data_IF_246048462928
#
_entry.id   IF_246048462928
#
_cell.length_a   1.000
_cell.length_b   1.000
_cell.length_c   1.000
_cell.angle_alpha   90.00
_cell.angle_beta   90.00
_cell.angle_gamma   90.00
#
_symmetry.space_group_name_H-M   'P 1'
#
loop_
_entity.id
_entity.type
_entity.pdbx_description
1 polymer ?
#
# COMPACT_ATOMS: atom_id res chain seq x y z
N UNK A 1 -15.00 8.73 -34.03
CA UNK A 1 -16.48 9.16 -32.90
C UNK A 1 -15.89 8.44 -31.56
N UNK A 2 -15.69 9.33 -30.63
CA UNK A 2 -15.70 9.50 -29.47
C UNK A 2 -14.61 8.20 -28.58
N UNK A 3 -13.65 8.81 -28.44
CA UNK A 3 -12.42 8.39 -27.40
C UNK A 3 -13.35 8.89 -26.06
N UNK A 4 -14.30 8.57 -25.35
CA UNK A 4 -14.03 9.22 -24.10
C UNK A 4 -13.68 9.20 -23.03
N UNK A 5 -11.81 8.96 -23.12
CA UNK A 5 -10.64 9.47 -21.83
C UNK A 5 -11.80 10.23 -20.95
N UNK A 6 -12.35 9.46 -19.68
CA UNK A 6 -12.63 10.16 -18.49
C UNK A 6 -11.20 10.98 -18.16
N UNK A 7 -11.33 12.26 -17.80
CA UNK A 7 -10.09 13.10 -17.32
C UNK A 7 -9.51 12.31 -16.17
N UNK A 8 -8.91 11.74 -15.92
CA UNK A 8 -7.59 11.17 -15.23
C UNK A 8 -7.89 12.71 -14.34
N UNK A 9 -7.72 11.64 -12.70
CA UNK A 9 -7.75 12.92 -11.58
C UNK A 9 -6.47 13.56 -11.53
N UNK A 10 -5.94 14.72 -11.54
CA UNK A 10 -4.37 15.42 -11.66
C UNK A 10 -3.72 14.64 -10.71
N UNK A 11 -4.36 15.06 -9.49
CA UNK A 11 -4.14 14.49 -8.16
C UNK A 11 -3.50 12.94 -8.11
N UNK A 12 -4.03 11.50 -9.35
CA UNK A 12 -3.53 10.29 -9.04
C UNK A 12 -2.49 10.51 -10.46
N UNK A 13 -2.17 11.42 -11.24
CA UNK A 13 -1.10 11.49 -11.94
C UNK A 13 0.10 11.04 -11.75
N UNK A 14 0.77 11.53 -10.68
CA UNK A 14 1.99 11.04 -9.97
C UNK A 14 2.22 9.81 -10.12
N UNK A 15 1.30 8.87 -9.92
CA UNK A 15 1.59 7.66 -9.97
C UNK A 15 1.53 6.78 -11.52
N UNK A 16 0.36 7.39 -12.56
CA UNK A 16 0.40 6.92 -13.53
C UNK A 16 1.48 6.01 -14.08
N UNK A 17 1.13 4.75 -14.66
CA UNK A 17 2.15 3.56 -15.77
C UNK A 17 1.62 3.98 -17.12
N UNK A 18 2.38 4.08 -17.81
CA UNK A 18 1.81 3.70 -19.47
C UNK A 18 1.71 2.44 -19.35
N UNK A 19 1.74 1.03 -18.79
CA UNK A 19 1.34 0.17 -18.78
C UNK A 19 -0.29 -0.05 -18.35
N UNK A 20 -0.90 0.65 -17.45
CA UNK A 20 -2.02 1.35 -17.03
C UNK A 20 -2.70 0.75 -15.65
N UNK A 21 -3.50 1.19 -15.39
CA UNK A 21 -4.47 1.02 -13.88
C UNK A 21 -3.77 0.04 -13.03
N UNK A 22 -3.21 -1.00 -13.41
CA UNK A 22 -3.02 -2.37 -12.15
C UNK A 22 -1.57 -1.74 -11.60
N UNK A 23 -1.12 -0.93 -12.46
CA UNK A 23 0.81 -0.52 -12.31
C UNK A 23 0.48 0.54 -11.36
N UNK A 24 -0.16 1.50 -11.83
CA UNK A 24 -0.92 2.77 -11.30
C UNK A 24 -1.10 2.29 -9.84
N UNK A 25 -2.10 1.28 -9.55
CA UNK A 25 -2.23 1.14 -8.14
C UNK A 25 -1.02 0.62 -7.50
N UNK A 26 -0.61 -0.12 -7.81
CA UNK A 26 0.77 -0.36 -7.14
C UNK A 26 1.76 0.37 -6.71
N UNK A 27 2.16 1.05 -8.41
CA UNK A 27 3.11 2.81 -7.68
C UNK A 27 2.69 3.32 -6.65
N UNK A 28 1.59 3.74 -6.50
CA UNK A 28 1.01 4.40 -5.15
C UNK A 28 0.88 4.04 -4.08
N UNK A 29 0.94 2.26 -3.62
CA UNK A 29 0.57 1.24 -2.75
C UNK A 29 2.44 1.57 -2.10
N UNK A 30 3.66 1.08 -2.86
CA UNK A 30 4.63 1.39 -2.66
C UNK A 30 5.51 2.78 -2.15
N UNK A 31 4.50 3.58 -2.76
CA UNK A 31 4.96 5.26 -2.19
C UNK A 31 4.37 5.46 -0.93
N UNK A 32 3.22 4.76 -0.57
CA UNK A 32 2.40 4.77 0.55
C UNK A 32 3.45 4.05 1.89
N UNK A 33 3.41 2.65 1.31
CA UNK A 33 4.46 2.07 2.40
C UNK A 33 6.03 2.98 3.06
N UNK A 34 6.41 3.54 2.21
CA UNK A 34 7.94 4.60 2.18
C UNK A 34 7.19 5.68 3.31
N UNK A 35 6.04 6.04 2.96
CA UNK A 35 5.30 7.67 3.58
C UNK A 35 5.05 6.75 5.46
N UNK A 36 4.18 5.78 5.45
CA UNK A 36 4.31 4.79 6.09
C UNK A 36 5.57 4.72 7.45
N UNK A 37 6.80 4.52 7.07
CA UNK A 37 7.97 4.44 7.62
C UNK A 37 8.85 5.42 8.15
N UNK A 38 7.99 6.56 7.83
CA UNK A 38 8.50 7.79 7.91
C UNK A 38 7.95 8.36 9.06
N UNK A 39 8.29 8.24 10.32
CA UNK A 39 8.20 8.94 11.48
C UNK A 39 6.86 10.39 11.48
N UNK A 40 7.94 11.15 10.36
CA UNK A 40 7.17 12.46 9.88
C UNK A 40 6.10 12.75 9.58
N UNK A 41 5.31 11.68 8.69
CA UNK A 41 4.37 11.98 7.68
C UNK A 41 2.89 11.14 8.44
N UNK A 42 2.15 12.02 8.52
CA UNK A 42 0.78 11.13 8.53
C UNK A 42 0.04 10.67 7.17
N UNK A 43 0.03 9.60 7.18
CA UNK A 43 -0.38 8.46 5.77
C UNK A 43 -1.73 8.85 5.11
N UNK A 44 -2.84 9.30 6.50
CA UNK A 44 -3.84 9.77 6.00
C UNK A 44 -3.78 11.43 5.43
N UNK A 45 -3.13 12.25 5.99
CA UNK A 45 -3.08 13.23 5.28
C UNK A 45 -2.03 13.28 3.83
N UNK A 46 -1.40 12.43 3.84
CA UNK A 46 -0.73 11.60 2.56
C UNK A 46 -1.55 11.32 1.55
N UNK A 47 -2.47 10.36 1.92
CA UNK A 47 -3.85 10.04 1.22
C UNK A 47 -4.75 11.04 1.00
N UNK A 48 -5.10 11.79 1.46
CA UNK A 48 -6.04 13.37 1.15
C UNK A 48 -5.49 13.92 0.16
N UNK A 49 -3.90 14.53 0.30
CA UNK A 49 -3.19 14.90 -0.57
C UNK A 49 -3.27 14.62 -1.95
N UNK A 50 -3.28 13.37 -2.47
CA UNK A 50 -3.10 12.47 -3.79
C UNK A 50 -4.66 11.83 -4.09
N UNK A 51 -6.00 11.96 -3.25
CA UNK A 51 -7.46 11.59 -3.59
C UNK A 51 -7.46 9.72 -3.56
N UNK A 52 -6.25 9.56 -2.37
CA UNK A 52 -6.58 7.82 -2.30
C UNK A 52 -6.91 7.87 -1.27
N UNK A 53 -7.56 6.60 -0.99
CA UNK A 53 -8.85 6.04 0.07
C UNK A 53 -7.41 4.85 0.80
N UNK A 54 -7.33 5.67 1.86
CA UNK A 54 -6.03 4.82 2.99
C UNK A 54 -6.93 3.58 3.18
N UNK A 55 -7.83 3.35 3.53
CA UNK A 55 -8.40 1.94 3.48
C UNK A 55 -8.02 1.05 2.47
N UNK A 56 -8.02 1.39 1.46
CA UNK A 56 -7.71 0.64 0.06
C UNK A 56 -6.32 0.04 0.29
N UNK A 57 -5.42 1.00 0.34
CA UNK A 57 -3.99 0.99 0.46
C UNK A 57 -3.88 -0.81 1.94
N UNK A 58 -4.41 -0.32 2.87
CA UNK A 58 -4.45 -1.48 3.85
C UNK A 58 -5.24 -2.97 3.05
N UNK A 59 -6.07 -2.87 2.67
CA UNK A 59 -6.65 -3.84 1.58
C UNK A 59 -5.61 -4.95 0.68
N UNK A 60 -4.66 -3.90 -0.21
CA UNK A 60 -3.43 -4.10 -0.68
C UNK A 60 -2.32 -4.89 0.41
N UNK A 61 -2.26 -4.28 1.59
CA UNK A 61 -1.94 -5.49 2.45
C UNK A 61 -2.35 -6.66 3.04
N UNK A 62 -3.29 -6.98 2.63
CA UNK A 62 -3.94 -7.72 3.24
C UNK A 62 -4.27 -9.39 2.39
N UNK A 63 -4.27 -8.42 0.68
CA UNK A 63 -4.24 -9.09 -0.44
C UNK A 63 -2.86 -9.86 -0.19
N UNK A 64 -2.02 -8.97 -0.24
CA UNK A 64 -0.43 -9.46 -0.79
C UNK A 64 0.04 -10.38 0.64
N UNK A 65 -0.45 -10.19 1.65
CA UNK A 65 -0.65 -11.32 2.43
C UNK A 65 -0.88 -12.37 2.59
N UNK A 66 -2.35 -12.51 2.25
CA UNK A 66 -3.10 -14.00 1.96
C UNK A 66 -2.36 -14.64 0.46
N UNK A 67 -2.02 -13.49 -0.46
CA UNK A 67 -1.46 -14.44 -1.47
C UNK A 67 0.06 -14.55 -1.48
N UNK A 68 0.38 -13.98 -1.23
CA UNK A 68 1.98 -14.54 0.14
C UNK A 68 1.60 -16.34 0.51
N UNK A 69 1.00 -15.96 1.43
CA UNK A 69 0.75 -17.45 2.26
C UNK A 69 -0.14 -18.40 1.48
N UNK A 70 -0.78 -18.16 0.73
CA UNK A 70 -1.34 -19.01 -0.50
C UNK A 70 -0.55 -19.88 -1.42
N UNK A 71 0.79 -19.06 -1.91
CA UNK A 71 2.07 -19.61 -2.65
C UNK A 71 2.64 -20.44 -1.73
N UNK A 72 2.95 -20.54 -0.69
CA UNK A 72 3.22 -20.87 0.52
C UNK A 72 2.66 -22.33 0.75
N UNK A 73 1.10 -22.33 0.62
CA UNK A 73 0.75 -23.47 1.24
C UNK A 73 0.65 -24.54 0.34
N UNK A 74 1.03 -23.57 -1.23
CA UNK A 74 1.00 -24.69 -2.72
C UNK A 74 2.20 -24.99 -2.37
N UNK A 75 3.41 -24.86 -2.04
CA UNK A 75 5.19 -25.08 -1.95
C UNK A 75 5.65 -24.12 -3.20
N UNK A 76 5.07 -23.35 -3.74
CA UNK A 76 5.70 -22.63 -5.10
C UNK A 76 6.35 -21.81 -4.54
N UNK A 77 5.98 -21.01 -3.57
CA UNK A 77 6.98 -19.72 -2.81
C UNK A 77 7.77 -20.24 -1.55
N UNK A 78 9.11 -20.38 -1.66
CA UNK A 78 9.46 -20.21 0.22
C UNK A 78 9.60 -18.24 0.65
N UNK A 79 9.73 -18.57 1.72
CA UNK A 79 9.98 -17.02 2.31
C UNK A 79 11.40 -16.85 3.01
N UNK A 80 12.27 -15.67 2.03
CA UNK A 80 12.82 -15.21 2.55
C UNK A 80 13.16 -15.05 3.95
N UNK A 81 13.69 -15.60 5.07
CA UNK A 81 13.68 -14.92 6.33
C UNK A 81 14.07 -13.33 6.20
N UNK A 82 13.19 -12.76 6.04
CA UNK A 82 13.65 -11.22 6.85
C UNK A 82 14.41 -11.28 7.71
N UNK A 83 15.96 -10.93 7.64
CA UNK A 83 16.69 -10.13 8.97
C UNK A 83 16.07 -9.31 9.55
N UNK A 84 15.33 -9.61 10.80
CA UNK A 84 15.14 -8.50 12.02
C UNK A 84 16.24 -7.12 11.83
N UNK A 85 15.55 -5.78 11.42
CA UNK A 85 16.07 -5.12 10.84
C UNK A 85 14.95 -4.03 9.82
N UNK A 86 13.78 -4.11 9.64
CA UNK A 86 13.28 -2.99 8.91
C UNK A 86 11.62 -3.34 9.06
N UNK A 87 11.14 -2.85 10.03
CA UNK A 87 9.90 -2.15 10.16
C UNK A 87 8.78 -2.70 9.66
N UNK A 88 8.02 -3.65 10.79
CA UNK A 88 6.99 -4.44 10.82
C UNK A 88 5.86 -3.61 10.17
N UNK A 89 5.90 -3.95 8.77
CA UNK A 89 4.07 -3.59 8.15
C UNK A 89 3.30 -4.68 8.24
N UNK A 90 2.68 -4.65 9.43
CA UNK A 90 1.44 -5.57 9.43
C UNK A 90 0.68 -4.65 10.93
N UNK A 91 -0.31 -4.80 10.63
CA UNK A 91 -1.27 -3.89 11.55
C UNK A 91 -1.38 -4.80 12.67
N UNK A 92 0.07 -4.57 13.80
CA UNK A 92 0.40 -5.24 14.94
C UNK A 92 0.69 -4.39 16.05
N UNK A 93 0.72 -2.89 15.79
CA UNK A 93 1.80 -2.60 16.32
C UNK A 93 1.54 -0.77 16.88
N UNK A 94 -0.21 -0.71 16.89
CA UNK A 94 -0.83 0.61 16.87
C UNK A 94 -2.28 0.56 17.91
N UNK A 95 -2.63 -0.74 18.26
CA UNK A 95 -3.33 -0.62 19.38
C UNK A 95 -3.61 -1.13 20.61
N UNK A 96 -2.46 -0.46 21.00
CA UNK A 96 -1.73 -1.29 22.44
C UNK A 96 -1.06 0.13 23.15
N UNK A 97 -1.17 1.56 22.86
CA UNK A 97 -0.72 2.39 23.62
C UNK A 97 -1.39 3.70 24.26
N UNK A 98 -2.61 2.90 24.18
CA UNK A 98 -3.79 3.81 24.96
C UNK A 98 -4.85 3.29 25.50
N UNK A 99 -4.33 2.97 26.67
CA UNK A 99 -4.93 2.52 27.97
C UNK A 99 -3.77 2.33 29.20
N UNK A 100 -3.41 3.40 29.90
CA UNK A 100 -2.63 3.45 30.85
C UNK A 100 -1.77 4.71 31.63
N UNK A 101 -2.81 4.96 32.24
CA UNK A 101 -1.99 6.64 32.48
C UNK A 101 -3.46 7.33 33.53
#
# INVERSE_FOLDING_TARGET
>A
SRGGGAARDPATGRFDSPDGDPFTVVNAYQQWLRVKGERSTSSRQWCRRFGLQEQRLYEMSKLIRQFRSTLQHSGVFEEEEEKEGSGHYGPGAAAAAAAGG
#
